data_IF_960349610248
#
_entry.id   IF_960349610248
#
_cell.length_a   1.000
_cell.length_b   1.000
_cell.length_c   1.000
_cell.angle_alpha   90.00
_cell.angle_beta   90.00
_cell.angle_gamma   90.00
#
_symmetry.space_group_name_H-M   'P 1'
#
loop_
_entity.id
_entity.type
_entity.pdbx_description
1 polymer ?
#
# COMPACT_ATOMS: atom_id res chain seq x y z
N UNK A 1 -2.38 9.18 -15.64
CA UNK A 1 -1.35 8.00 -15.06
C UNK A 1 -2.61 7.51 -14.36
N UNK A 2 -3.16 6.19 -13.69
CA UNK A 2 -3.73 5.07 -13.07
C UNK A 2 -3.29 5.56 -11.38
N UNK A 3 -3.78 6.18 -10.55
CA UNK A 3 -3.53 6.23 -9.57
C UNK A 3 -3.95 5.24 -8.21
N UNK A 4 -3.48 4.14 -8.31
CA UNK A 4 -4.24 3.38 -6.67
C UNK A 4 -3.60 3.39 -5.97
N UNK A 5 -4.65 3.59 -4.80
CA UNK A 5 -4.26 4.25 -2.93
C UNK A 5 -3.72 2.77 -2.53
N UNK A 6 -3.37 2.10 -3.60
CA UNK A 6 -2.35 0.75 -2.58
C UNK A 6 -0.83 1.10 -2.01
N UNK A 7 -1.05 2.58 -1.14
CA UNK A 7 0.49 3.20 -0.65
C UNK A 7 0.32 2.27 0.50
N UNK A 8 2.00 1.88 0.28
CA UNK A 8 2.87 1.49 1.67
C UNK A 8 2.68 2.57 2.91
N UNK A 9 2.66 2.94 4.20
CA UNK A 9 2.86 3.21 5.03
C UNK A 9 2.99 2.45 6.33
N UNK A 10 4.51 2.84 6.89
CA UNK A 10 5.27 1.69 7.64
C UNK A 10 4.40 2.11 9.24
N UNK A 11 3.75 0.99 10.17
CA UNK A 11 2.99 1.55 11.32
C UNK A 11 3.62 2.51 12.19
N UNK A 12 5.04 1.97 12.70
CA UNK A 12 5.93 2.66 13.61
C UNK A 12 6.06 3.77 13.05
N UNK A 13 6.10 4.55 11.97
CA UNK A 13 5.68 5.77 10.92
C UNK A 13 4.39 6.60 11.74
N UNK A 14 3.79 5.86 11.65
CA UNK A 14 2.14 6.31 11.88
C UNK A 14 1.95 6.68 13.28
N UNK A 15 2.14 5.61 13.87
CA UNK A 15 2.01 5.67 15.35
C UNK A 15 2.93 6.75 16.22
N UNK A 16 3.89 7.29 15.38
CA UNK A 16 4.94 8.03 16.19
C UNK A 16 4.35 9.32 15.41
N UNK A 17 3.58 9.96 14.81
CA UNK A 17 3.06 11.29 13.85
C UNK A 17 2.01 11.14 14.63
N UNK A 18 1.16 10.21 15.07
CA UNK A 18 0.32 10.43 15.62
C UNK A 18 0.25 10.63 17.41
N UNK A 19 1.03 10.21 17.89
CA UNK A 19 2.01 10.19 19.03
C UNK A 19 2.56 12.41 19.32
N UNK A 20 3.14 12.20 18.46
CA UNK A 20 3.76 14.05 18.57
C UNK A 20 2.81 14.86 17.69
N UNK A 21 1.70 14.58 16.75
CA UNK A 21 0.47 15.78 16.97
C UNK A 21 -0.30 15.74 17.72
N UNK A 22 -0.55 14.64 18.48
CA UNK A 22 -1.63 14.67 19.97
C UNK A 22 -1.24 15.43 20.82
N UNK A 23 0.24 15.50 21.11
CA UNK A 23 0.76 16.58 21.95
C UNK A 23 1.01 18.25 21.99
N UNK A 24 0.71 18.45 21.03
CA UNK A 24 0.07 19.77 20.09
C UNK A 24 -0.66 20.32 20.54
N UNK A 25 -0.84 21.71 21.46
CA UNK A 25 -2.00 22.06 21.51
C UNK A 25 -2.76 22.62 20.02
N UNK A 26 -1.82 22.86 19.64
CA UNK A 26 -2.55 23.82 17.80
C UNK A 26 -3.30 22.54 17.18
N UNK A 27 -3.13 21.63 17.57
CA UNK A 27 -3.39 20.31 16.70
C UNK A 27 -4.75 20.24 16.71
N UNK A 28 -5.40 20.70 18.29
CA UNK A 28 -6.91 20.59 18.01
C UNK A 28 -7.68 21.21 17.07
N UNK A 29 -8.61 20.48 16.71
CA UNK A 29 -10.16 20.68 15.76
C UNK A 29 -9.03 20.83 14.51
N UNK A 30 -7.69 20.53 14.33
CA UNK A 30 -7.12 20.13 13.04
C UNK A 30 -7.57 18.60 12.35
N UNK A 31 -7.11 18.54 10.97
CA UNK A 31 -6.97 17.44 10.58
C UNK A 31 -6.22 17.42 10.01
N UNK A 32 -5.22 15.81 9.58
CA UNK A 32 -3.96 15.41 9.19
C UNK A 32 -3.95 14.41 8.29
N UNK A 33 -3.79 14.21 7.17
CA UNK A 33 -3.87 13.29 6.29
C UNK A 33 -2.53 12.36 6.43
N UNK A 34 -1.94 11.59 7.25
CA UNK A 34 -0.79 10.58 7.07
C UNK A 34 -0.81 10.02 6.20
N UNK A 35 -0.61 10.10 4.87
CA UNK A 35 0.09 9.61 3.67
C UNK A 35 1.04 10.20 3.34
N UNK A 36 2.55 9.54 2.40
CA UNK A 36 3.37 9.69 1.42
C UNK A 36 2.88 11.02 0.65
N UNK A 37 3.66 11.72 0.09
CA UNK A 37 3.44 12.88 -0.67
C UNK A 37 3.29 12.46 -2.08
N UNK A 38 2.38 12.88 -3.06
CA UNK A 38 2.35 12.36 -4.45
C UNK A 38 3.70 12.35 -4.97
N UNK A 39 4.56 11.44 -5.80
CA UNK A 39 5.92 11.32 -5.66
C UNK A 39 6.67 10.44 -5.25
N UNK A 40 6.14 10.94 -3.76
CA UNK A 40 6.99 9.86 -2.96
C UNK A 40 7.36 8.73 -3.14
N UNK A 41 6.36 7.72 -3.22
CA UNK A 41 5.82 6.13 -3.91
C UNK A 41 6.02 5.87 -4.98
N UNK A 42 6.05 4.74 -5.56
CA UNK A 42 6.37 4.51 -6.48
C UNK A 42 4.53 4.07 -7.71
N UNK A 43 4.65 4.79 -8.79
CA UNK A 43 3.27 4.98 -9.25
C UNK A 43 2.50 3.13 -9.59
N UNK A 44 3.36 2.81 -9.89
CA UNK A 44 3.09 0.91 -9.42
C UNK A 44 3.45 0.36 -8.55
N UNK A 45 3.00 0.60 -7.33
CA UNK A 45 3.29 -0.21 -5.82
C UNK A 45 3.44 -1.82 -5.89
N UNK A 46 2.20 -2.13 -6.60
CA UNK A 46 2.09 -3.59 -6.19
C UNK A 46 3.44 -4.40 -7.61
N UNK A 47 3.23 -4.35 -8.70
CA UNK A 47 4.66 -4.21 -9.54
C UNK A 47 5.96 -4.67 -8.79
N UNK A 48 5.89 -3.14 -8.36
CA UNK A 48 7.96 -3.43 -7.82
C UNK A 48 7.78 -4.19 -6.69
N UNK A 49 6.58 -4.34 -5.45
CA UNK A 49 6.66 -5.17 -4.84
C UNK A 49 6.85 -6.52 -5.16
N UNK A 50 6.31 -7.18 -6.42
CA UNK A 50 6.24 -8.41 -6.93
C UNK A 50 7.81 -8.68 -7.34
N UNK A 51 8.26 -7.48 -7.98
CA UNK A 51 9.82 -7.24 -8.33
C UNK A 51 10.61 -7.47 -7.16
N UNK A 52 10.37 -7.43 -6.32
CA UNK A 52 11.23 -7.46 -4.93
C UNK A 52 10.93 -8.83 -4.38
N UNK A 53 9.01 -9.29 -4.26
CA UNK A 53 9.47 -10.77 -4.15
C UNK A 53 10.45 -11.45 -5.14
N UNK A 54 10.16 -11.76 -6.24
CA UNK A 54 11.01 -12.32 -7.15
C UNK A 54 12.66 -12.24 -6.77
N UNK A 55 12.84 -10.92 -6.74
CA UNK A 55 13.99 -11.38 -5.97
C UNK A 55 14.55 -11.62 -5.27
N UNK A 56 13.85 -11.87 -4.24
CA UNK A 56 14.44 -12.75 -2.31
C UNK A 56 13.84 -13.82 -2.31
N UNK A 57 12.72 -14.36 -3.18
CA UNK A 57 12.38 -15.38 -2.84
C UNK A 57 12.88 -16.12 -4.16
N UNK A 58 13.46 -15.55 -5.03
CA UNK A 58 14.27 -16.21 -5.98
C UNK A 58 13.08 -16.82 -6.98
N UNK A 59 12.10 -17.14 -7.26
CA UNK A 59 11.18 -17.58 -7.95
C UNK A 59 10.31 -16.65 -8.89
N UNK A 60 10.47 -17.20 -10.20
CA UNK A 60 10.14 -16.58 -11.46
C UNK A 60 8.80 -16.32 -11.30
N UNK A 61 8.29 -14.96 -11.41
CA UNK A 61 7.19 -14.33 -11.06
C UNK A 61 6.75 -13.85 -13.08
N UNK A 62 5.16 -14.53 -13.40
CA UNK A 62 4.49 -14.14 -14.69
C UNK A 62 3.52 -13.15 -14.16
N UNK A 63 3.88 -11.92 -14.90
CA UNK A 63 2.93 -10.84 -14.99
C UNK A 63 1.77 -11.04 -15.97
N UNK A 64 0.42 -11.03 -15.54
CA UNK A 64 -0.90 -11.50 -16.49
C UNK A 64 -1.79 -9.94 -15.97
N UNK A 65 -2.67 -10.40 -17.15
CA UNK A 65 -3.98 -9.43 -17.81
C UNK A 65 -4.77 -9.47 -16.04
N UNK A 66 -5.25 -8.98 -15.41
CA UNK A 66 -5.96 -8.88 -14.18
C UNK A 66 -6.80 -10.05 -14.41
N UNK A 67 -8.18 -9.94 -15.30
CA UNK A 67 -8.92 -11.07 -16.12
C UNK A 67 -8.48 -12.75 -16.19
N UNK A 68 -7.43 -12.75 -17.11
CA UNK A 68 -6.75 -13.86 -16.67
C UNK A 68 -6.24 -14.39 -15.70
N UNK A 69 -5.36 -13.28 -15.03
CA UNK A 69 -5.02 -13.91 -13.45
C UNK A 69 -6.20 -14.46 -12.59
N UNK A 70 -7.57 -13.35 -12.52
CA UNK A 70 -8.80 -13.91 -11.72
C UNK A 70 -9.31 -15.72 -12.63
N UNK A 71 -9.34 -15.15 -13.52
CA UNK A 71 -9.77 -16.77 -13.91
C UNK A 71 -8.94 -18.03 -13.64
N UNK A 72 -7.37 -17.89 -13.87
CA UNK A 72 -6.68 -18.97 -13.07
C UNK A 72 -7.02 -19.08 -11.75
N UNK A 73 -7.14 -18.23 -11.10
CA UNK A 73 -7.03 -18.74 -9.28
C UNK A 73 -8.82 -18.78 -9.54
N UNK A 74 -9.64 -18.68 -9.89
CA UNK A 74 -10.56 -19.74 -10.08
C UNK A 74 -10.67 -21.05 -10.60
N UNK A 75 -10.57 -21.46 -11.31
CA UNK A 75 -10.40 -22.90 -11.89
C UNK A 75 -9.77 -23.96 -12.10
N UNK A 76 -8.15 -23.60 -11.47
CA UNK A 76 -6.82 -23.93 -11.51
C UNK A 76 -6.93 -24.96 -10.39
N UNK A 77 -7.04 -24.51 -9.06
CA UNK A 77 -6.52 -25.40 -7.60
C UNK A 77 -7.74 -24.78 -6.82
N UNK A 78 -8.74 -25.38 -6.41
CA UNK A 78 -9.65 -25.00 -5.58
C UNK A 78 -9.32 -24.98 -3.78
N UNK A 79 -7.94 -25.73 -3.41
CA UNK A 79 -7.19 -25.61 -2.19
C UNK A 79 -6.02 -23.63 -2.44
N UNK A 80 -6.20 -23.53 -3.47
CA UNK A 80 -5.76 -22.25 -3.88
C UNK A 80 -5.53 -21.16 -2.38
N UNK A 81 -4.87 -20.81 -1.87
CA UNK A 81 -4.80 -20.18 -0.89
C UNK A 81 -5.45 -18.40 -0.39
N UNK A 82 -5.59 -18.29 -1.79
CA UNK A 82 -6.40 -16.82 -2.45
C UNK A 82 -7.68 -16.99 -2.22
N UNK A 83 -8.14 -18.38 -2.70
CA UNK A 83 -9.88 -18.54 -2.69
C UNK A 83 -10.51 -17.71 -1.83
N UNK A 84 -10.61 -17.59 -0.69
CA UNK A 84 -11.32 -16.73 0.23
C UNK A 84 -11.20 -15.23 -0.13
N UNK A 85 -10.23 -15.03 -0.57
CA UNK A 85 -10.23 -13.32 -1.45
C UNK A 85 -11.15 -13.18 -2.28
N UNK A 86 -11.75 -14.36 -3.31
CA UNK A 86 -12.26 -14.39 -4.82
C UNK A 86 -13.59 -13.27 -4.49
N UNK A 87 -14.27 -13.12 -3.18
CA UNK A 87 -15.01 -12.43 -3.13
C UNK A 87 -14.67 -10.60 -3.53
N UNK A 88 -13.45 -10.47 -3.22
CA UNK A 88 -12.58 -9.00 -2.98
C UNK A 88 -12.15 -8.56 -4.47
N UNK A 89 -12.01 -9.85 -5.07
CA UNK A 89 -11.45 -9.91 -6.57
C UNK A 89 -12.58 -9.89 -7.83
N UNK A 90 -13.77 -10.85 -7.35
CA UNK A 90 -14.13 -11.27 -8.44
C UNK A 90 -15.68 -10.43 -8.65
N UNK A 91 -16.39 -10.39 -7.32
CA UNK A 91 -17.82 -9.62 -6.94
C UNK A 91 -17.24 -8.38 -7.58
N UNK A 92 -18.56 -8.12 -8.79
CA UNK A 92 -18.56 -6.40 -9.22
C UNK A 92 -20.05 -5.92 -7.87
N UNK A 93 -19.11 -4.89 -7.56
CA UNK A 93 -20.04 -4.54 -6.21
C UNK A 93 -20.41 -3.11 -6.89
N UNK A 94 -19.51 -2.19 -7.29
CA UNK A 94 -20.42 -1.05 -7.65
C UNK A 94 -19.60 -0.36 -9.44
N UNK A 95 -20.44 0.20 -10.24
CA UNK A 95 -20.34 0.57 -11.25
C UNK A 95 -19.84 -0.65 -12.33
N UNK A 96 -19.42 -1.62 -12.16
CA UNK A 96 -19.31 -2.96 -12.57
C UNK A 96 -17.64 -3.11 -12.35
N UNK A 97 -17.61 -2.75 -11.19
CA UNK A 97 -16.04 -2.81 -11.09
C UNK A 97 -16.48 -4.00 -9.44
N UNK A 98 -15.30 -4.83 -9.30
CA UNK A 98 -15.15 -5.57 -7.68
C UNK A 98 -14.25 -4.63 -6.29
N UNK A 99 -14.43 -4.94 -6.00
CA UNK A 99 -13.85 -4.07 -4.54
C UNK A 99 -11.85 -3.79 -4.86
N UNK A 100 -11.40 -4.64 -5.67
CA UNK A 100 -9.92 -4.24 -5.66
C UNK A 100 -10.15 -3.41 -6.72
N UNK A 101 -10.77 -3.43 -8.01
CA UNK A 101 -10.87 -2.53 -8.98
C UNK A 101 -11.21 -1.21 -8.83
N UNK A 102 -11.92 -0.89 -7.15
CA UNK A 102 -12.64 0.34 -6.91
C UNK A 102 -11.52 1.31 -5.80
N UNK A 103 -10.26 0.46 -5.68
CA UNK A 103 -8.99 1.37 -5.38
C UNK A 103 -8.59 1.83 -6.42
N UNK A 104 -8.72 1.91 -7.39
CA UNK A 104 -7.87 2.66 -8.46
C UNK A 104 -9.07 3.74 -9.51
N UNK A 105 -7.96 4.80 -9.19
CA UNK A 105 -8.11 6.07 -9.32
C UNK A 105 -8.82 6.74 -8.09
N UNK A 106 -8.04 6.58 -7.32
CA UNK A 106 -8.64 7.42 -5.95
C UNK A 106 -8.19 8.57 -5.95
N UNK A 107 -9.00 8.94 -5.07
CA UNK A 107 -8.98 10.51 -4.70
C UNK A 107 -7.31 10.86 -3.57
N UNK A 108 -6.63 11.98 -4.18
CA UNK A 108 -5.00 12.19 -3.83
C UNK A 108 -5.63 12.82 -2.08
N UNK A 109 -5.22 12.38 -1.56
CA UNK A 109 -5.05 13.47 0.09
C UNK A 109 -3.71 14.43 -0.21
N UNK A 110 -4.25 15.78 0.45
CA UNK A 110 -3.40 16.59 0.67
C UNK A 110 -2.86 16.48 2.02
N UNK A 111 -1.62 16.91 2.11
CA UNK A 111 -0.79 16.43 3.57
C UNK A 111 -0.13 17.98 4.17
N UNK A 112 -0.55 19.63 3.32
CA UNK A 112 -0.57 20.53 3.65
C UNK A 112 -0.27 21.04 5.01
N UNK A 113 -1.52 20.50 6.10
CA UNK A 113 -1.48 20.71 7.61
C UNK A 113 -0.46 19.48 7.71
N UNK A 114 -0.29 18.50 7.84
CA UNK A 114 1.33 17.66 8.02
C UNK A 114 2.53 18.02 7.78
N UNK A 115 2.36 18.42 6.85
CA UNK A 115 3.88 19.23 6.24
C UNK A 115 4.41 20.69 6.93
N UNK A 116 3.21 21.57 7.01
CA UNK A 116 3.11 22.38 8.30
C UNK A 116 3.99 21.97 9.73
N UNK A 117 3.28 20.84 10.16
CA UNK A 117 3.45 20.70 11.53
C UNK A 117 5.36 20.00 11.46
N UNK A 118 5.40 18.93 9.90
CA UNK A 118 6.63 17.86 10.26
C UNK A 118 7.92 18.90 9.90
N UNK A 119 7.96 19.99 9.45
CA UNK A 119 8.94 21.35 9.51
C UNK A 119 9.77 21.18 10.52
N UNK A 120 9.22 21.25 11.81
CA UNK A 120 9.38 21.45 13.13
C UNK A 120 10.47 19.82 13.61
N UNK A 121 9.62 18.70 13.18
CA UNK A 121 10.38 17.12 13.48
C UNK A 121 10.84 16.42 12.31
N UNK A 122 11.94 16.49 12.48
CA UNK A 122 13.15 15.93 11.05
C UNK A 122 12.70 14.55 10.91
N UNK A 123 12.78 14.01 12.24
CA UNK A 123 12.39 12.10 12.56
C UNK A 123 11.22 11.99 11.69
N UNK A 124 10.31 12.55 11.72
CA UNK A 124 9.18 12.11 10.74
C UNK A 124 8.78 13.09 9.35
N UNK A 125 9.90 13.89 8.99
CA UNK A 125 9.87 14.67 7.75
C UNK A 125 9.91 14.31 6.86
N UNK A 126 9.80 13.08 6.67
CA UNK A 126 9.67 11.99 5.01
C UNK A 126 8.93 10.93 5.34
N UNK A 127 7.92 10.21 5.04
CA UNK A 127 7.51 8.77 5.49
C UNK A 127 8.85 7.79 4.39
N UNK A 128 8.72 6.77 5.41
CA UNK A 128 10.17 5.67 4.73
C UNK A 128 8.95 5.06 3.77
N UNK A 129 9.98 4.75 2.78
CA UNK A 129 9.61 4.02 1.09
C UNK A 129 9.73 2.66 1.53
N UNK A 130 8.88 1.77 0.56
CA UNK A 130 8.80 0.56 0.46
C UNK A 130 9.92 0.03 -0.45
N UNK A 131 11.53 -0.27 0.44
CA UNK A 131 12.16 -0.72 -0.18
C UNK A 131 12.20 -2.09 -0.59
N UNK A 132 13.93 -2.69 -0.72
CA UNK A 132 14.12 -3.82 -0.69
C UNK A 132 14.32 -4.23 0.63
N UNK A 133 14.84 -3.63 1.21
CA UNK A 133 14.96 -3.81 2.45
C UNK A 133 14.21 -3.80 3.77
N UNK A 134 13.38 -3.07 3.12
CA UNK A 134 12.02 -2.88 4.25
C UNK A 134 10.93 -3.79 3.95
N UNK A 135 11.07 -4.67 2.54
CA UNK A 135 10.55 -5.77 1.72
C UNK A 135 10.75 -6.78 2.53
N UNK A 136 12.32 -6.97 2.74
CA UNK A 136 12.74 -8.65 3.01
C UNK A 136 12.84 -8.54 4.98
N UNK A 137 12.57 -7.04 5.48
CA UNK A 137 12.08 -7.37 7.14
C UNK A 137 11.16 -8.05 7.32
N UNK A 138 9.59 -7.72 6.32
CA UNK A 138 8.41 -8.81 6.72
C UNK A 138 8.70 -9.84 5.82
N UNK A 139 9.25 -10.15 4.67
CA UNK A 139 9.49 -11.57 4.26
C UNK A 139 9.68 -12.43 5.41
N UNK A 140 11.14 -11.79 5.85
CA UNK A 140 11.62 -12.73 6.89
C UNK A 140 11.01 -13.30 8.19
N UNK A 141 10.12 -11.67 8.58
CA UNK A 141 9.12 -11.90 9.46
C UNK A 141 8.08 -13.71 9.09
N UNK A 142 7.67 -13.36 7.81
CA UNK A 142 6.37 -14.23 7.48
C UNK A 142 7.63 -15.86 7.40
N UNK A 143 8.85 -15.77 7.48
CA UNK A 143 10.16 -17.16 7.26
C UNK A 143 10.44 -17.51 5.68
N UNK A 144 9.89 -16.15 5.06
CA UNK A 144 10.01 -16.62 3.16
C UNK A 144 11.15 -15.87 2.84
N UNK A 145 12.26 -15.39 3.94
CA UNK A 145 13.93 -14.69 3.54
C UNK A 145 14.71 -14.76 4.84
#
# INVERSE_FOLDING_TARGET
>A
MLHHSKTFIPVDYLVEGIILISQLHESVGQTYNMVPEVGEQPVREMTEMFRMLEKTIQVSLEELPYEEWLNRLQVEDDDDPLRPLLPMFAEKVYDGRCQWEMYENMPISDTENLRQYLQDVPELATCPFLDQDIFEKFLSSLGLA
#
